data_IF_267235724207
#
_entry.id   IF_267235724207
#
_cell.length_a   1.000
_cell.length_b   1.000
_cell.length_c   1.000
_cell.angle_alpha   90.00
_cell.angle_beta   90.00
_cell.angle_gamma   90.00
#
_symmetry.space_group_name_H-M   'P 1'
#
loop_
_entity.id
_entity.type
_entity.pdbx_description
1 polymer ?
#
# COMPACT_ATOMS: atom_id res chain seq x y z
N UNK A 1 2.23 -12.85 38.03
CA UNK A 1 3.31 -11.74 37.13
C UNK A 1 4.76 -12.64 36.51
N UNK A 2 4.11 -13.78 35.97
CA UNK A 2 5.32 -14.78 35.36
C UNK A 2 4.90 -15.17 34.00
N UNK A 3 3.89 -14.60 33.28
CA UNK A 3 3.17 -15.47 32.42
C UNK A 3 3.85 -14.29 30.76
N UNK A 4 4.35 -13.25 30.92
CA UNK A 4 5.12 -12.42 29.59
C UNK A 4 6.30 -12.37 29.40
N UNK A 5 7.10 -13.15 30.46
CA UNK A 5 8.66 -13.11 29.98
C UNK A 5 9.17 -13.77 28.53
N UNK A 6 8.46 -15.26 28.88
CA UNK A 6 9.00 -15.98 27.67
C UNK A 6 8.53 -14.99 26.40
N UNK A 7 6.90 -14.68 26.28
CA UNK A 7 6.82 -14.19 25.07
C UNK A 7 7.73 -13.27 24.36
N UNK A 8 8.69 -12.58 25.20
CA UNK A 8 9.62 -11.81 24.76
C UNK A 8 10.99 -12.39 24.58
N UNK A 9 10.88 -13.65 24.85
CA UNK A 9 12.02 -14.91 24.02
C UNK A 9 11.56 -15.05 22.56
N UNK A 10 10.20 -15.20 21.93
CA UNK A 10 10.20 -15.84 21.05
C UNK A 10 9.71 -14.43 20.11
N UNK A 11 11.34 -14.76 19.10
CA UNK A 11 11.53 -13.72 17.87
C UNK A 11 10.44 -13.84 16.76
N UNK A 12 9.80 -13.26 16.05
CA UNK A 12 9.62 -13.26 15.05
C UNK A 12 10.13 -14.66 13.73
N UNK A 13 10.87 -14.95 13.83
CA UNK A 13 11.48 -15.75 13.13
C UNK A 13 11.42 -16.82 13.42
N UNK A 14 11.74 -17.17 14.91
CA UNK A 14 11.00 -18.32 15.83
C UNK A 14 9.45 -18.58 15.18
N UNK A 15 8.72 -17.80 15.38
CA UNK A 15 6.97 -17.81 15.04
C UNK A 15 6.77 -17.98 14.01
N UNK A 16 7.43 -17.35 12.93
CA UNK A 16 7.43 -17.86 11.24
C UNK A 16 7.83 -19.71 11.22
N UNK A 17 8.60 -20.30 11.81
CA UNK A 17 9.75 -21.27 11.84
C UNK A 17 8.55 -22.03 12.06
N UNK A 18 7.85 -21.72 13.36
CA UNK A 18 6.93 -22.79 14.05
C UNK A 18 5.18 -23.21 12.93
N UNK A 19 5.22 -21.48 12.37
CA UNK A 19 4.16 -21.38 11.35
C UNK A 19 4.27 -22.51 10.07
N UNK A 20 5.67 -22.41 9.32
CA UNK A 20 6.26 -23.52 8.29
C UNK A 20 6.16 -24.84 8.89
N UNK A 21 6.61 -25.05 9.86
CA UNK A 21 6.22 -26.47 10.79
C UNK A 21 4.76 -26.95 10.69
N UNK A 22 3.51 -26.11 11.18
CA UNK A 22 2.27 -26.45 11.16
C UNK A 22 1.90 -26.38 9.45
N UNK A 23 1.95 -25.46 8.96
CA UNK A 23 1.78 -25.73 7.01
C UNK A 23 2.36 -27.38 6.69
N UNK A 24 3.26 -27.37 6.88
CA UNK A 24 4.12 -28.75 6.70
C UNK A 24 3.43 -30.27 6.94
N UNK A 25 2.52 -29.65 8.15
CA UNK A 25 1.42 -31.23 8.94
C UNK A 25 0.49 -31.12 8.68
N UNK A 26 -0.01 -30.16 8.01
CA UNK A 26 -1.49 -29.67 7.88
C UNK A 26 -2.30 -30.48 6.33
N UNK A 27 -2.87 -31.65 6.55
CA UNK A 27 -3.26 -31.61 5.03
C UNK A 27 -3.79 -30.79 3.64
N UNK A 28 -4.54 -29.69 4.62
CA UNK A 28 -5.29 -28.35 3.48
C UNK A 28 -3.70 -27.69 2.65
N UNK A 29 -2.75 -27.63 3.43
CA UNK A 29 -0.92 -27.28 3.33
C UNK A 29 -2.10 -25.27 3.83
N UNK A 30 -2.86 -24.81 3.78
CA UNK A 30 -3.47 -23.36 4.21
C UNK A 30 -2.72 -22.72 5.13
N UNK A 31 -1.72 -22.00 4.43
CA UNK A 31 -0.84 -20.88 5.40
C UNK A 31 -1.71 -20.14 6.14
N UNK A 32 -3.10 -19.78 6.00
CA UNK A 32 -3.74 -18.85 6.54
C UNK A 32 -4.62 -19.98 7.87
N UNK A 33 -4.98 -20.79 7.35
CA UNK A 33 -4.88 -22.07 8.80
C UNK A 33 -3.84 -22.07 9.63
N UNK A 34 -2.65 -22.00 9.24
CA UNK A 34 -1.28 -22.70 10.08
C UNK A 34 -1.05 -21.72 10.72
N UNK A 35 -1.25 -20.26 10.46
CA UNK A 35 -1.40 -18.74 10.93
C UNK A 35 -2.35 -18.98 12.10
N UNK A 36 -3.26 -18.97 11.73
CA UNK A 36 -4.69 -19.07 12.96
C UNK A 36 -4.07 -19.99 14.26
N UNK A 37 -3.55 -21.35 13.95
CA UNK A 37 -3.32 -22.30 14.87
C UNK A 37 -2.23 -21.84 15.59
N UNK A 38 -1.25 -21.19 15.00
CA UNK A 38 0.05 -20.61 15.44
C UNK A 38 -0.33 -19.87 16.40
N UNK A 39 -0.94 -18.97 16.11
CA UNK A 39 -1.79 -17.56 17.04
C UNK A 39 -2.34 -17.39 18.09
N UNK A 40 -3.08 -18.91 18.24
CA UNK A 40 -4.09 -19.45 18.88
C UNK A 40 -3.31 -20.02 19.85
N UNK A 41 -2.18 -20.90 19.66
CA UNK A 41 -1.03 -21.47 20.54
C UNK A 41 -0.48 -20.32 20.91
N UNK A 42 -0.03 -19.20 20.48
CA UNK A 42 0.81 -18.25 21.47
C UNK A 42 -0.08 -16.81 22.39
N UNK A 43 -1.19 -17.63 21.88
CA UNK A 43 -2.16 -16.27 22.79
C UNK A 43 -2.46 -16.81 24.55
N UNK A 44 -2.46 -18.70 23.60
CA UNK A 44 -3.45 -19.14 24.96
C UNK A 44 -2.39 -19.69 25.78
N UNK A 45 -1.21 -20.01 25.59
CA UNK A 45 -0.08 -20.24 25.88
C UNK A 45 0.52 -19.39 27.52
N UNK A 46 0.96 -20.10 28.36
CA UNK A 46 1.28 -19.81 29.65
C UNK A 46 2.65 -19.79 29.82
N UNK A 47 3.39 -20.38 29.32
CA UNK A 47 4.91 -20.66 29.16
C UNK A 47 5.22 -21.12 27.58
N UNK A 48 6.40 -21.25 26.96
CA UNK A 48 7.67 -21.44 26.17
C UNK A 48 7.22 -23.35 25.96
N UNK A 49 7.19 -23.84 26.83
CA UNK A 49 7.27 -25.11 26.59
C UNK A 49 6.06 -25.86 26.26
N UNK A 50 4.31 -24.55 27.00
CA UNK A 50 3.20 -25.03 26.57
C UNK A 50 2.79 -24.57 24.98
N UNK A 51 3.43 -23.34 25.12
CA UNK A 51 3.08 -22.91 23.27
C UNK A 51 3.55 -24.35 22.64
N UNK A 52 4.99 -24.53 22.49
CA UNK A 52 5.41 -25.33 21.65
C UNK A 52 4.88 -26.96 21.73
N UNK A 53 4.74 -27.01 22.50
CA UNK A 53 3.24 -28.57 22.70
C UNK A 53 2.10 -28.15 21.85
N UNK A 54 1.79 -26.78 22.09
CA UNK A 54 0.50 -26.88 21.41
C UNK A 54 0.69 -26.87 19.91
N UNK A 55 1.73 -26.18 19.02
CA UNK A 55 2.66 -26.15 18.06
C UNK A 55 2.44 -27.14 17.49
N UNK A 56 3.02 -28.49 17.99
CA UNK A 56 3.11 -29.49 17.84
C UNK A 56 2.53 -29.94 16.67
N UNK A 57 3.03 -30.70 15.73
CA UNK A 57 2.44 -31.42 14.19
C UNK A 57 1.42 -32.56 14.58
N UNK A 58 1.67 -33.47 15.52
CA UNK A 58 1.18 -34.62 15.61
C UNK A 58 -0.74 -33.90 16.57
N UNK A 59 -0.67 -32.91 16.63
CA UNK A 59 -1.86 -32.44 17.48
C UNK A 59 -3.15 -32.17 16.18
N UNK A 60 -2.70 -32.06 15.20
CA UNK A 60 -3.23 -31.52 14.14
C UNK A 60 -4.13 -32.47 12.86
N UNK A 61 -4.10 -33.70 13.30
CA UNK A 61 -4.11 -35.08 12.27
C UNK A 61 -5.50 -35.78 12.65
N UNK A 62 -6.00 -34.98 13.58
CA UNK A 62 -7.69 -35.68 13.97
C UNK A 62 -9.02 -34.63 14.06
N UNK A 63 -9.57 -34.68 13.30
CA UNK A 63 -10.92 -33.72 13.96
C UNK A 63 -11.47 -34.21 15.44
N UNK A 64 -12.26 -34.23 16.17
CA UNK A 64 -12.56 -34.75 17.61
C UNK A 64 -14.34 -34.26 16.84
N UNK A 65 -14.85 -35.84 16.97
CA UNK A 65 -16.27 -35.94 16.50
C UNK A 65 -17.13 -35.62 17.49
N UNK A 66 -18.32 -34.62 17.47
CA UNK A 66 -19.14 -33.98 18.16
C UNK A 66 -20.26 -35.30 18.34
N UNK A 67 -21.11 -35.46 19.70
CA UNK A 67 -21.72 -36.23 20.09
C UNK A 67 -23.11 -35.51 19.67
N UNK A 68 -24.12 -35.72 19.12
CA UNK A 68 -25.80 -35.47 19.11
C UNK A 68 -26.10 -35.26 20.13
N UNK A 69 -26.59 -34.12 21.04
CA UNK A 69 -28.02 -34.35 21.88
C UNK A 69 -29.07 -33.62 21.47
N UNK A 70 -30.01 -34.27 21.42
CA UNK A 70 -31.27 -33.86 21.32
C UNK A 70 -32.08 -32.74 22.25
N UNK A 71 -32.47 -31.68 21.54
CA UNK A 71 -33.33 -30.78 22.45
C UNK A 71 -34.73 -30.39 21.92
N UNK A 72 -35.44 -30.32 22.48
CA UNK A 72 -36.76 -30.38 22.02
C UNK A 72 -37.07 -28.34 22.16
N UNK A 73 -38.08 -27.44 21.38
CA UNK A 73 -38.17 -26.20 21.68
C UNK A 73 -38.86 -25.38 22.56
N UNK A 74 -38.14 -24.26 22.66
CA UNK A 74 -39.00 -23.34 23.28
C UNK A 74 -38.65 -21.74 23.06
N UNK A 75 -39.81 -20.93 22.82
CA UNK A 75 -40.07 -19.61 22.68
C UNK A 75 -39.34 -18.27 21.47
N UNK A 76 -39.84 -17.34 21.08
CA UNK A 76 -38.96 -16.70 20.34
C UNK A 76 -38.51 -15.66 21.50
N UNK A 77 -36.98 -15.83 21.21
CA UNK A 77 -36.28 -14.79 22.13
C UNK A 77 -35.67 -13.34 21.68
N UNK A 78 -35.91 -12.26 21.68
CA UNK A 78 -35.30 -11.32 21.02
C UNK A 78 -33.91 -11.26 20.42
N UNK A 79 -33.69 -10.94 19.16
CA UNK A 79 -32.34 -10.71 18.72
C UNK A 79 -31.37 -10.30 19.57
N UNK A 80 -29.85 -11.01 19.70
CA UNK A 80 -29.18 -10.94 21.62
C UNK A 80 -28.23 -9.70 20.62
N UNK A 81 -27.97 -8.48 21.21
CA UNK A 81 -26.83 -7.57 20.82
C UNK A 81 -25.84 -8.10 20.18
N UNK A 82 -25.80 -7.87 18.86
CA UNK A 82 -24.50 -7.90 17.74
C UNK A 82 -23.28 -7.42 18.92
N UNK A 83 -22.20 -7.87 19.39
CA UNK A 83 -21.18 -7.45 20.20
C UNK A 83 -20.65 -7.08 19.07
N UNK A 84 -20.77 -6.41 18.43
CA UNK A 84 -19.27 -5.82 17.47
C UNK A 84 -17.99 -5.37 18.25
N UNK A 85 -17.24 -4.66 17.89
CA UNK A 85 -16.27 -3.48 18.53
C UNK A 85 -16.79 -2.58 18.55
N UNK A 86 -16.70 -1.77 18.96
CA UNK A 86 -17.03 -0.04 19.86
C UNK A 86 -15.98 0.76 19.37
N UNK A 87 -15.40 1.58 18.63
CA UNK A 87 -14.66 2.71 18.59
C UNK A 87 -15.39 4.26 18.61
N UNK A 88 -14.97 4.75 19.85
CA UNK A 88 -15.87 5.87 20.31
C UNK A 88 -17.26 5.97 20.51
N UNK A 89 -17.71 6.69 18.87
CA UNK A 89 -19.20 7.25 19.00
C UNK A 89 -19.79 6.02 18.30
N UNK A 90 -18.92 4.96 17.01
CA UNK A 90 -19.17 4.16 16.31
C UNK A 90 -19.28 2.91 17.32
N UNK A 91 -20.41 2.23 16.75
CA UNK A 91 -20.86 0.86 16.88
C UNK A 91 -20.62 -0.27 16.26
N UNK A 92 -20.16 -1.40 16.26
CA UNK A 92 -20.38 -2.33 15.08
C UNK A 92 -19.71 -2.52 14.42
N UNK A 93 -18.20 -2.05 14.53
CA UNK A 93 -17.46 -2.23 13.86
C UNK A 93 -16.75 -3.31 13.44
N UNK A 94 -16.50 -4.00 12.35
CA UNK A 94 -15.68 -5.04 12.06
C UNK A 94 -14.24 -4.35 10.93
N UNK A 95 -12.98 -5.18 11.33
CA UNK A 95 -11.86 -5.04 10.96
C UNK A 95 -11.65 -5.25 9.69
N UNK A 96 -11.38 -4.50 8.93
CA UNK A 96 -10.49 -4.42 7.01
C UNK A 96 -9.28 -4.78 7.26
N UNK A 97 -8.49 -4.11 7.87
CA UNK A 97 -6.97 -3.95 7.74
C UNK A 97 -6.36 -3.78 8.89
N UNK A 98 -4.65 -4.61 9.03
CA UNK A 98 -4.07 -4.64 10.11
C UNK A 98 -2.59 -4.00 9.41
N UNK A 99 -2.17 -2.74 9.53
CA UNK A 99 -0.91 -2.29 8.71
C UNK A 99 -0.09 -2.43 10.28
N UNK A 100 1.18 -1.89 10.35
CA UNK A 100 2.33 -1.40 11.18
C UNK A 100 2.25 -0.25 11.72
N UNK A 101 1.15 0.76 11.08
CA UNK A 101 1.29 2.14 12.00
C UNK A 101 -0.54 2.56 12.31
N UNK A 102 -1.23 1.78 11.72
CA UNK A 102 -2.70 1.56 11.97
C UNK A 102 -3.72 0.82 11.32
N UNK A 103 -4.40 0.49 11.87
CA UNK A 103 -5.67 -0.70 11.63
C UNK A 103 -7.05 0.06 11.46
N UNK A 104 -7.63 -0.33 9.95
CA UNK A 104 -8.56 -0.12 9.48
C UNK A 104 -10.04 -0.32 10.01
N UNK A 105 -11.12 -0.34 10.23
CA UNK A 105 -12.30 -0.90 10.57
C UNK A 105 -13.51 -0.39 10.02
N UNK A 106 -14.49 -1.17 9.63
CA UNK A 106 -15.47 -0.37 8.63
C UNK A 106 -16.53 -0.53 9.79
N UNK A 107 -17.43 0.88 9.79
CA UNK A 107 -18.51 1.35 10.71
C UNK A 107 -19.68 1.20 9.92
N UNK A 108 -20.22 0.77 9.24
CA UNK A 108 -21.18 0.85 8.27
C UNK A 108 -20.98 1.54 7.08
N UNK A 109 -21.13 2.70 7.00
CA UNK A 109 -20.58 3.29 5.87
C UNK A 109 -19.13 4.49 5.78
N UNK A 110 -19.07 3.87 6.92
CA UNK A 110 -18.23 4.82 7.66
C UNK A 110 -17.01 3.55 7.73
N UNK A 111 -15.30 4.23 7.33
CA UNK A 111 -14.26 3.14 7.81
C UNK A 111 -13.22 4.16 8.60
N UNK A 112 -12.86 3.50 9.96
CA UNK A 112 -12.59 3.92 10.42
C UNK A 112 -10.74 3.91 10.73
N UNK A 113 -9.83 4.42 10.45
CA UNK A 113 -8.37 4.71 10.48
C UNK A 113 -7.97 4.49 12.06
N UNK A 114 -7.44 3.91 12.94
CA UNK A 114 -7.15 3.79 14.37
C UNK A 114 -5.38 3.65 14.10
N UNK A 115 -5.02 4.72 14.59
CA UNK A 115 -3.40 4.88 14.56
C UNK A 115 -2.97 4.24 16.31
N UNK A 116 -2.40 3.45 15.96
CA UNK A 116 -1.62 2.43 16.57
C UNK A 116 -0.11 2.51 17.27
N UNK A 117 0.40 3.03 16.28
CA UNK A 117 2.37 3.67 16.03
C UNK A 117 2.36 4.85 15.38
N UNK A 118 3.01 5.92 15.42
CA UNK A 118 3.60 7.14 15.50
C UNK A 118 5.20 7.17 15.14
N UNK A 119 5.58 6.54 13.57
CA UNK A 119 7.31 6.75 13.42
C UNK A 119 7.18 7.58 11.74
N UNK A 120 7.83 8.79 11.91
CA UNK A 120 8.57 9.54 10.39
C UNK A 120 8.97 8.11 9.68
N UNK A 121 8.48 8.45 8.51
CA UNK A 121 7.44 9.60 7.61
C UNK A 121 5.83 9.50 8.01
N UNK A 122 5.44 8.28 8.85
CA UNK A 122 4.27 8.29 9.39
C UNK A 122 3.71 9.31 10.52
N UNK A 123 2.97 10.05 10.00
CA UNK A 123 2.45 11.64 11.20
C UNK A 123 1.27 12.10 10.85
N UNK A 124 0.51 11.23 11.61
CA UNK A 124 -1.43 11.30 11.59
C UNK A 124 -1.92 12.77 11.78
N UNK A 125 -1.09 13.60 12.71
CA UNK A 125 -1.25 14.83 12.76
C UNK A 125 -1.31 15.37 11.70
N UNK A 126 0.05 15.61 10.87
CA UNK A 126 0.12 16.49 9.56
C UNK A 126 -1.25 15.41 8.53
N UNK A 127 -1.53 14.07 8.50
CA UNK A 127 -2.11 13.71 7.65
C UNK A 127 -3.23 14.77 8.07
N UNK A 128 -3.97 14.63 9.34
CA UNK A 128 -5.34 15.44 9.74
C UNK A 128 -5.20 17.03 9.13
N UNK A 129 -4.11 17.50 8.98
CA UNK A 129 -4.11 19.00 8.64
C UNK A 129 -4.29 19.02 7.11
N UNK A 130 -3.47 18.18 6.30
CA UNK A 130 -3.73 18.24 5.06
C UNK A 130 -5.13 17.97 4.27
N UNK A 131 -5.35 16.93 4.93
CA UNK A 131 -6.99 16.20 4.45
C UNK A 131 -7.63 16.94 4.84
N UNK A 132 -7.82 18.09 5.45
CA UNK A 132 -8.83 19.13 6.29
C UNK A 132 -8.49 20.22 5.22
N UNK A 133 -7.28 20.56 4.08
CA UNK A 133 -7.72 21.15 2.83
C UNK A 133 -7.76 21.17 1.73
N UNK A 134 -8.00 19.43 1.35
CA UNK A 134 -8.41 19.06 0.34
C UNK A 134 -9.78 18.89 0.42
N UNK A 135 -9.77 18.39 -1.47
CA UNK A 135 -11.65 17.98 -1.57
C UNK A 135 -11.28 16.78 -2.92
N UNK A 136 -12.66 16.55 -3.36
CA UNK A 136 -12.65 15.07 -4.15
C UNK A 136 -11.59 15.53 -5.19
N UNK A 137 -10.77 14.75 -5.94
CA UNK A 137 -11.07 13.69 -5.85
C UNK A 137 -9.77 12.85 -4.39
N UNK A 138 -9.44 14.36 -3.69
CA UNK A 138 -8.42 13.48 -2.40
C UNK A 138 -9.74 12.64 -1.46
N UNK A 139 -9.53 11.61 -0.87
CA UNK A 139 -10.65 11.14 0.00
C UNK A 139 -10.76 12.01 1.34
N UNK A 140 -12.08 12.75 1.47
CA UNK A 140 -12.68 13.61 2.15
C UNK A 140 -12.51 13.10 4.16
N UNK A 141 -12.18 14.05 4.43
CA UNK A 141 -11.61 13.08 6.09
C UNK A 141 -13.14 13.80 6.69
N UNK A 142 -13.62 13.01 7.21
CA UNK A 142 -15.17 12.92 7.97
C UNK A 142 -15.00 13.94 9.39
N UNK A 143 -14.24 13.21 10.10
CA UNK A 143 -13.76 13.68 11.88
C UNK A 143 -12.62 13.11 11.93
N UNK A 144 -11.72 13.73 13.05
CA UNK A 144 -11.21 12.75 13.55
C UNK A 144 -11.28 13.44 15.38
N UNK A 145 -10.68 11.75 15.83
CA UNK A 145 -11.29 11.80 17.26
C UNK A 145 -10.30 10.84 18.25
N UNK A 146 -10.22 10.76 19.78
CA UNK A 146 -9.49 9.74 20.45
C UNK A 146 -11.01 9.05 20.78
N UNK A 147 -10.39 7.49 20.87
CA UNK A 147 -11.34 6.39 21.29
C UNK A 147 -11.00 6.26 22.64
N UNK A 148 -11.67 5.06 22.89
CA UNK A 148 -11.66 4.88 24.42
C UNK A 148 -10.52 4.71 25.27
N UNK A 149 -9.47 4.22 24.41
CA UNK A 149 -7.75 3.77 24.78
C UNK A 149 -7.04 4.98 24.40
N UNK A 150 -7.40 5.91 24.09
CA UNK A 150 -6.56 7.51 23.76
C UNK A 150 -5.93 7.40 22.47
N UNK A 151 -6.25 6.49 21.68
CA UNK A 151 -5.98 6.53 20.22
C UNK A 151 -6.26 7.35 19.07
N UNK A 152 -5.67 7.38 18.35
CA UNK A 152 -6.02 9.12 17.86
C UNK A 152 -6.86 8.28 16.15
N UNK A 153 -8.29 8.48 15.72
CA UNK A 153 -8.68 7.82 14.81
C UNK A 153 -9.28 8.92 14.32
N UNK A 154 -9.46 8.33 12.99
CA UNK A 154 -9.09 9.31 11.55
C UNK A 154 -10.43 8.64 10.82
N UNK A 155 -11.63 9.69 10.93
CA UNK A 155 -13.30 8.40 9.97
C UNK A 155 -13.04 9.32 8.48
N UNK A 156 -13.51 8.08 7.25
CA UNK A 156 -13.51 8.04 6.22
C UNK A 156 -14.96 7.82 5.81
N UNK A 157 -15.38 7.72 4.60
CA UNK A 157 -16.33 7.52 4.09
C UNK A 157 -15.52 5.91 3.59
N UNK A 158 -16.71 4.79 3.60
CA UNK A 158 -16.07 3.47 3.65
C UNK A 158 -16.28 3.39 2.03
N UNK A 159 -15.24 3.01 1.34
CA UNK A 159 -14.92 2.63 0.48
C UNK A 159 -14.65 1.08 0.27
N UNK A 160 -15.07 0.28 -0.71
CA UNK A 160 -15.35 -1.13 -0.55
C UNK A 160 -14.43 -1.95 -1.48
N UNK A 161 -14.09 -0.97 -2.32
CA UNK A 161 -13.09 -1.08 -3.27
C UNK A 161 -11.50 -0.46 -3.14
N UNK A 162 -10.15 -0.90 -3.97
CA UNK A 162 -8.95 -0.24 -4.37
C UNK A 162 -9.25 -0.79 -5.66
N UNK A 163 -8.09 0.37 -6.24
CA UNK A 163 -7.58 -0.15 -7.36
C UNK A 163 -6.80 -1.47 -7.59
N UNK A 164 -5.85 -1.52 -6.56
CA UNK A 164 -5.50 -3.21 -6.27
C UNK A 164 -5.91 -4.08 -6.12
N UNK A 165 -7.35 -4.52 -5.54
CA UNK A 165 -8.53 -5.49 -5.98
C UNK A 165 -9.10 -5.71 -7.46
N UNK A 166 -9.41 -4.66 -7.83
CA UNK A 166 -9.39 -4.09 -9.41
C UNK A 166 -8.46 -5.08 -10.30
N UNK A 167 -7.04 -4.75 -10.09
CA UNK A 167 -6.32 -5.17 -10.89
C UNK A 167 -6.31 -6.46 -10.76
N UNK A 168 -6.22 -6.94 -9.44
CA UNK A 168 -5.42 -8.61 -9.13
C UNK A 168 -7.19 -9.02 -9.76
N UNK A 169 -7.98 -8.86 -9.24
CA UNK A 169 -9.08 -9.80 -10.11
C UNK A 169 -9.05 -9.00 -11.33
N UNK A 170 -8.05 -9.00 -12.07
CA UNK A 170 -8.13 -8.59 -13.99
C UNK A 170 -7.68 -9.65 -14.34
N UNK A 171 -7.87 -10.33 -14.96
CA UNK A 171 -7.22 -10.93 -16.07
C UNK A 171 -6.28 -11.01 -17.59
N UNK A 172 -6.84 -8.95 -18.06
CA UNK A 172 -6.78 -8.25 -18.94
C UNK A 172 -6.27 -6.80 -18.63
N UNK A 173 -5.51 -6.39 -19.77
CA UNK A 173 -5.71 -4.72 -19.37
C UNK A 173 -6.73 -4.21 -18.87
N UNK A 174 -6.97 -3.18 -18.08
CA UNK A 174 -8.19 -2.55 -17.68
C UNK A 174 -8.29 -2.11 -18.95
N UNK A 175 -10.15 -2.00 -19.50
CA UNK A 175 -10.92 -0.68 -20.53
C UNK A 175 -10.08 0.49 -20.28
N UNK A 176 -9.74 0.92 -21.52
CA UNK A 176 -9.45 2.55 -21.75
C UNK A 176 -10.50 3.67 -20.77
N UNK A 177 -11.57 3.26 -21.17
CA UNK A 177 -13.01 4.42 -20.29
C UNK A 177 -12.86 4.45 -19.13
N UNK A 178 -12.46 2.75 -18.49
CA UNK A 178 -12.32 2.44 -16.92
C UNK A 178 -10.40 3.45 -16.40
N UNK A 179 -9.65 3.05 -17.34
CA UNK A 179 -8.21 3.91 -17.52
C UNK A 179 -8.61 5.28 -17.18
N UNK A 180 -9.20 5.85 -18.07
CA UNK A 180 -9.34 7.66 -18.16
C UNK A 180 -10.14 7.85 -16.83
N UNK A 181 -11.23 7.27 -16.61
CA UNK A 181 -11.88 7.45 -15.24
C UNK A 181 -11.14 7.61 -14.43
N UNK A 182 -10.20 6.60 -13.62
CA UNK A 182 -9.78 6.18 -12.62
C UNK A 182 -8.23 7.16 -12.49
N UNK A 183 -8.00 7.02 -13.66
CA UNK A 183 -6.72 7.84 -14.09
C UNK A 183 -7.03 9.44 -13.97
N UNK A 184 -7.59 9.55 -14.56
CA UNK A 184 -8.04 10.89 -14.57
C UNK A 184 -8.56 11.97 -12.95
N UNK A 185 -9.40 11.01 -12.15
CA UNK A 185 -9.27 11.33 -10.92
C UNK A 185 -8.34 12.03 -10.33
N UNK A 186 -7.29 10.26 -10.44
CA UNK A 186 -6.03 10.28 -9.56
C UNK A 186 -5.31 11.69 -9.81
N UNK A 187 -5.23 11.75 -10.77
CA UNK A 187 -4.70 12.98 -11.76
C UNK A 187 -5.49 14.53 -11.38
N UNK A 188 -6.44 14.57 -11.17
CA UNK A 188 -7.05 15.56 -10.72
C UNK A 188 -6.51 15.66 -9.24
N UNK A 189 -6.75 14.83 -8.42
CA UNK A 189 -6.08 14.81 -6.35
C UNK A 189 -4.48 15.42 -6.94
N UNK A 190 -3.82 14.78 -7.74
CA UNK A 190 -2.16 15.12 -7.48
C UNK A 190 -1.96 16.06 -8.37
N UNK A 191 -2.77 16.84 -9.03
CA UNK A 191 -2.86 18.20 -9.87
C UNK A 191 -3.23 19.00 -8.74
N UNK A 192 -4.18 18.87 -7.84
CA UNK A 192 -4.46 19.19 -6.77
C UNK A 192 -3.71 20.08 -5.19
N UNK A 193 -2.96 18.58 -5.00
CA UNK A 193 -1.78 18.73 -3.75
C UNK A 193 -0.59 18.98 -4.43
N UNK A 194 0.04 19.41 -5.53
CA UNK A 194 1.13 19.37 -6.58
C UNK A 194 1.00 21.14 -6.19
N UNK A 195 -0.17 21.27 -6.96
CA UNK A 195 -0.36 22.76 -6.61
C UNK A 195 -0.06 23.94 -4.99
N UNK A 196 -0.46 22.93 -4.06
CA UNK A 196 0.36 23.97 -2.86
C UNK A 196 1.99 23.24 -2.70
N UNK A 197 2.60 22.46 -3.49
CA UNK A 197 3.80 21.95 -2.83
C UNK A 197 3.86 20.32 -2.31
N UNK A 198 2.28 20.43 -2.13
CA UNK A 198 2.52 19.01 -0.99
C UNK A 198 2.75 17.54 -2.00
N UNK A 199 3.85 16.54 -1.39
CA UNK A 199 3.96 15.35 -2.21
C UNK A 199 3.48 14.10 -1.70
N UNK A 200 3.10 13.31 -2.20
CA UNK A 200 2.28 12.35 -1.36
C UNK A 200 3.13 11.00 -0.82
N UNK A 201 4.36 10.55 -1.88
CA UNK A 201 5.17 10.06 -1.27
C UNK A 201 4.93 8.54 -1.32
N UNK A 202 3.54 8.08 -1.42
CA UNK A 202 3.10 6.42 -1.74
C UNK A 202 2.02 6.37 -2.44
N UNK A 203 2.34 6.82 -3.52
CA UNK A 203 1.26 6.36 -4.77
C UNK A 203 1.40 5.27 -5.24
N UNK A 204 0.23 4.13 -4.96
CA UNK A 204 0.04 3.10 -5.40
C UNK A 204 -1.30 2.44 -5.34
N UNK A 205 -1.64 1.18 -6.45
CA UNK A 205 -2.84 0.99 -6.18
C UNK A 205 -3.84 0.65 -5.29
N UNK A 206 -2.87 0.33 -3.97
CA UNK A 206 -3.66 0.07 -2.29
C UNK A 206 -4.07 1.54 -1.98
N UNK A 207 -3.34 2.55 -2.22
CA UNK A 207 -4.05 4.04 -2.19
C UNK A 207 -5.56 4.93 -2.90
N UNK A 208 -5.87 3.79 -4.02
CA UNK A 208 -7.01 4.43 -4.81
C UNK A 208 -7.64 3.67 -4.51
N UNK A 209 -8.88 4.41 -3.68
CA UNK A 209 -9.87 4.04 -3.31
C UNK A 209 -11.03 4.04 -4.00
N UNK A 210 -12.26 3.14 -4.24
CA UNK A 210 -12.87 3.53 -5.13
C UNK A 210 -14.50 2.78 -4.84
N UNK A 211 -15.07 3.86 -5.03
CA UNK A 211 -16.74 3.98 -4.77
C UNK A 211 -17.12 2.67 -5.29
N UNK A 212 -17.09 2.16 -6.44
CA UNK A 212 -17.81 0.89 -7.36
C UNK A 212 -16.21 0.51 -8.30
N UNK A 213 -16.26 -0.33 -8.74
CA UNK A 213 -15.63 -0.92 -10.00
C UNK A 213 -15.45 -0.13 -10.86
N UNK A 214 -16.03 1.10 -11.32
CA UNK A 214 -16.15 1.93 -12.28
C UNK A 214 -15.76 3.45 -11.67
N UNK A 215 -15.16 3.54 -10.75
CA UNK A 215 -15.03 4.63 -9.82
C UNK A 215 -16.21 5.15 -9.27
N UNK A 216 -16.50 6.31 -8.58
CA UNK A 216 -15.38 7.58 -8.70
C UNK A 216 -14.26 6.61 -7.98
N UNK A 217 -13.04 7.14 -8.51
CA UNK A 217 -11.96 7.08 -7.47
C UNK A 217 -11.71 8.56 -6.67
N UNK A 218 -10.65 7.85 -5.36
CA UNK A 218 -10.03 8.70 -4.70
C UNK A 218 -8.71 8.40 -3.93
N UNK A 219 -7.93 9.60 -4.39
CA UNK A 219 -6.80 9.55 -3.94
C UNK A 219 -6.40 9.07 -1.86
N UNK A 220 -6.42 8.49 -1.68
CA UNK A 220 -6.19 8.11 0.37
C UNK A 220 -4.56 8.06 0.55
N UNK A 221 -4.68 7.71 1.78
CA UNK A 221 -3.26 7.25 3.05
C UNK A 221 -2.51 8.39 2.29
N UNK A 222 -2.60 9.62 3.11
CA UNK A 222 -1.69 10.93 2.90
C UNK A 222 -0.62 11.06 4.24
N UNK A 223 -0.98 9.97 4.77
CA UNK A 223 0.00 9.55 6.48
C UNK A 223 1.67 9.95 6.13
N UNK A 224 1.93 9.66 4.69
CA UNK A 224 3.53 9.95 4.54
C UNK A 224 3.66 11.57 3.61
N UNK A 225 2.57 11.59 3.70
CA UNK A 225 2.83 12.81 2.99
C UNK A 225 3.68 14.12 3.21
N UNK A 226 4.53 14.51 2.49
CA UNK A 226 5.23 15.93 2.70
C UNK A 226 4.21 17.55 2.37
N UNK A 227 4.66 18.19 3.31
CA UNK A 227 3.81 19.50 3.04
C UNK A 227 4.77 20.60 3.56
N UNK A 228 5.22 21.67 2.77
CA UNK A 228 5.99 22.49 2.31
C UNK A 228 6.57 23.36 3.81
N UNK A 229 5.27 23.83 4.65
CA UNK A 229 5.13 24.33 5.79
C UNK A 229 5.35 23.21 6.76
N UNK A 230 4.48 22.42 7.12
CA UNK A 230 3.93 21.34 8.26
C UNK A 230 5.36 20.40 8.20
N UNK A 231 5.90 20.00 7.47
CA UNK A 231 7.07 19.14 7.46
C UNK A 231 8.49 19.53 7.81
N UNK A 232 8.64 20.92 7.53
CA UNK A 232 9.50 21.60 7.27
C UNK A 232 10.89 21.58 8.71
N UNK A 233 10.24 21.76 9.62
CA UNK A 233 11.01 21.48 10.92
C UNK A 233 11.29 20.29 11.45
N UNK A 234 10.79 19.05 10.50
CA UNK A 234 11.17 17.89 10.73
C UNK A 234 11.95 17.22 9.73
N UNK A 235 11.49 17.51 8.55
CA UNK A 235 12.06 17.48 6.91
C UNK A 235 12.05 18.46 6.19
N UNK A 236 13.38 18.98 6.50
CA UNK A 236 13.53 20.67 5.45
C UNK A 236 13.55 19.69 3.67
N UNK A 237 13.42 20.94 2.67
CA UNK A 237 12.90 20.48 1.65
C UNK A 237 14.30 20.30 1.03
N UNK A 238 15.39 20.21 1.57
CA UNK A 238 16.62 19.63 0.76
C UNK A 238 16.65 18.04 1.70
N UNK A 239 16.25 18.10 3.04
CA UNK A 239 16.52 16.59 3.45
C UNK A 239 15.52 15.55 3.88
N UNK A 240 14.58 15.41 2.75
CA UNK A 240 13.42 14.81 3.27
C UNK A 240 13.78 12.99 3.74
N UNK A 241 13.20 12.45 4.19
CA UNK A 241 13.05 11.07 4.79
C UNK A 241 13.43 10.54 3.43
N UNK A 242 14.45 9.30 2.94
CA UNK A 242 14.54 8.04 2.06
C UNK A 242 13.43 6.96 2.48
N UNK A 243 13.13 6.82 3.26
CA UNK A 243 12.19 5.69 3.14
C UNK A 243 10.63 5.85 2.78
N UNK A 244 10.36 6.10 1.66
CA UNK A 244 8.89 6.49 1.36
C UNK A 244 9.18 5.94 -0.29
N UNK A 245 7.73 5.62 -0.53
CA UNK A 245 7.29 4.71 -2.08
C UNK A 245 7.13 3.44 -1.77
N UNK A 246 6.70 2.44 -2.16
CA UNK A 246 6.04 0.66 -1.68
C UNK A 246 6.63 0.58 -3.02
N UNK A 247 7.66 0.00 -2.81
CA UNK A 247 7.77 -1.77 -3.72
C UNK A 247 8.43 -0.41 -5.50
N UNK A 248 7.67 -1.61 -6.36
CA UNK A 248 8.03 -1.13 -7.57
C UNK A 248 7.29 0.10 -8.14
N UNK A 249 6.72 0.93 -7.14
CA UNK A 249 6.62 2.38 -7.46
C UNK A 249 7.07 3.33 -6.85
N UNK A 250 8.19 3.10 -6.22
CA UNK A 250 9.88 3.83 -5.90
C UNK A 250 10.20 4.13 -6.54
N UNK A 251 10.53 5.80 -6.89
CA UNK A 251 11.25 6.34 -7.65
C UNK A 251 12.60 6.25 -7.77
N UNK A 252 13.38 5.92 -8.56
CA UNK A 252 15.00 6.22 -9.12
C UNK A 252 15.71 7.21 -7.92
N UNK A 253 15.04 8.59 -8.06
CA UNK A 253 16.03 9.54 -7.41
C UNK A 253 15.91 9.15 -5.73
N UNK A 254 14.53 8.48 -5.06
CA UNK A 254 14.61 8.10 -4.04
C UNK A 254 15.81 6.86 -3.74
N UNK A 255 15.79 6.22 -4.58
CA UNK A 255 16.18 5.03 -4.57
C UNK A 255 17.92 5.48 -3.99
N UNK A 256 18.30 6.28 -5.25
CA UNK A 256 19.87 6.95 -5.03
C UNK A 256 20.51 8.46 -4.21
N UNK A 257 19.13 8.43 -3.09
CA UNK A 257 19.50 8.98 -2.45
C UNK A 257 19.04 10.83 -2.15
N UNK A 258 18.67 11.09 -3.15
CA UNK A 258 18.20 12.17 -3.29
C UNK A 258 17.55 12.86 -2.28
N UNK A 259 17.80 13.31 -1.57
CA UNK A 259 17.00 13.86 -0.18
C UNK A 259 16.12 15.36 -0.62
N UNK A 260 16.51 15.80 -1.86
CA UNK A 260 15.84 17.06 -2.44
C UNK A 260 14.26 16.70 -3.23
N UNK A 261 14.20 15.23 -3.64
CA UNK A 261 13.06 14.96 -4.34
C UNK A 261 11.39 16.09 -4.13
N UNK A 262 11.11 15.96 -5.49
CA UNK A 262 9.43 16.56 -5.00
C UNK A 262 8.83 16.01 -5.57
N UNK A 263 7.12 16.63 -6.36
CA UNK A 263 6.51 16.33 -7.30
C UNK A 263 6.77 15.21 -8.08
N UNK A 264 7.59 15.11 -8.68
CA UNK A 264 7.98 14.27 -9.79
C UNK A 264 8.24 12.53 -9.10
N UNK A 265 8.34 12.27 -7.88
CA UNK A 265 8.57 10.87 -7.35
C UNK A 265 7.01 10.44 -7.23
N UNK A 266 5.99 10.81 -7.02
CA UNK A 266 4.24 10.86 -7.41
C UNK A 266 3.98 10.67 -8.68
N UNK A 267 4.16 11.19 -9.63
CA UNK A 267 4.29 10.79 -10.84
C UNK A 267 5.13 10.00 -11.49
N UNK A 268 6.41 9.88 -10.93
CA UNK A 268 6.93 8.07 -11.64
C UNK A 268 6.04 7.25 -11.26
N UNK A 269 5.44 6.76 -9.94
CA UNK A 269 4.64 6.17 -9.17
C UNK A 269 3.35 6.19 -10.06
N UNK A 270 2.80 7.33 -10.27
CA UNK A 270 0.93 7.09 -11.81
C UNK A 270 2.01 6.63 -12.66
N UNK A 271 3.30 6.90 -13.12
CA UNK A 271 3.64 6.01 -14.18
C UNK A 271 3.68 4.47 -14.17
N UNK A 272 4.34 4.40 -13.53
CA UNK A 272 4.19 2.92 -12.66
C UNK A 272 2.98 2.05 -13.08
N UNK A 273 1.94 2.86 -12.36
CA UNK A 273 0.97 1.97 -11.84
C UNK A 273 0.07 2.36 -13.31
N UNK A 274 0.20 3.03 -14.04
CA UNK A 274 -0.49 3.02 -15.62
C UNK A 274 0.22 2.00 -16.42
N UNK A 275 1.02 2.16 -16.31
CA UNK A 275 1.80 1.27 -16.81
C UNK A 275 1.26 -0.79 -17.10
N UNK A 276 1.17 -0.73 -15.43
CA UNK A 276 0.26 -1.90 -14.71
C UNK A 276 -0.90 -2.24 -15.21
N UNK A 277 -1.56 -1.10 -15.29
CA UNK A 277 -3.44 -1.09 -15.57
C UNK A 277 -3.47 -1.93 -17.33
N UNK A 278 -2.77 -0.57 -18.23
CA UNK A 278 -2.42 -1.27 -18.98
C UNK A 278 -2.07 -2.62 -19.88
N UNK A 279 -1.50 -3.49 -19.02
CA UNK A 279 -0.66 -4.44 -19.51
C UNK A 279 -1.44 -5.65 -19.06
N UNK A 280 -1.65 -6.82 -20.20
CA UNK A 280 -2.39 -7.97 -19.86
C UNK A 280 -1.57 -9.27 -19.82
N UNK A 281 -1.44 -9.49 -18.39
CA UNK A 281 -2.40 -9.39 -17.32
C UNK A 281 -1.41 -8.49 -16.74
N UNK A 282 -2.44 -7.19 -15.89
CA UNK A 282 -2.00 -6.07 -15.23
C UNK A 282 -0.98 -6.67 -14.34
N UNK A 283 0.42 -5.97 -14.33
CA UNK A 283 1.64 -6.37 -13.52
C UNK A 283 2.11 -5.42 -13.72
N UNK A 284 3.17 -4.72 -12.65
CA UNK A 284 3.88 -3.89 -12.84
C UNK A 284 5.36 -4.07 -13.76
N UNK A 285 5.63 -2.86 -14.45
CA UNK A 285 6.54 -2.78 -15.58
C UNK A 285 8.37 -3.58 -14.85
N UNK A 286 8.49 -3.05 -13.32
CA UNK A 286 9.10 -3.29 -12.66
C UNK A 286 9.12 -4.20 -11.49
N UNK A 287 10.33 -5.42 -11.18
CA UNK A 287 10.27 -6.24 -10.11
C UNK A 287 10.50 -5.89 -9.23
N UNK A 288 10.07 -6.05 -7.73
CA UNK A 288 10.65 -5.35 -6.59
C UNK A 288 10.21 -6.80 -5.66
N UNK A 289 11.25 -6.80 -4.80
CA UNK A 289 11.14 -8.05 -3.98
C UNK A 289 11.63 -7.44 -2.36
N UNK A 290 10.45 -8.37 -1.66
CA UNK A 290 10.43 -8.04 0.06
C UNK A 290 12.02 -7.55 0.79
N UNK A 291 11.98 -6.13 1.21
CA UNK A 291 13.62 -6.01 1.47
C UNK A 291 13.93 -7.14 2.47
N UNK A 292 13.58 -7.64 3.39
CA UNK A 292 13.44 -8.69 4.40
C UNK A 292 14.25 -9.98 3.55
N UNK A 293 13.66 -10.60 1.96
CA UNK A 293 14.09 -11.40 0.76
C UNK A 293 15.19 -11.13 0.88
N UNK A 294 15.98 -9.67 -0.18
CA UNK A 294 17.03 -9.15 -0.71
C UNK A 294 17.72 -8.28 0.11
N UNK A 295 17.47 -7.74 1.18
CA UNK A 295 17.97 -6.93 2.26
C UNK A 295 18.20 -5.49 1.93
N UNK A 296 17.70 -4.95 0.40
CA UNK A 296 18.27 -3.91 0.09
C UNK A 296 17.64 -3.67 -1.35
N UNK A 297 17.27 -2.64 -1.84
CA UNK A 297 16.52 -2.03 -3.28
C UNK A 297 17.40 -2.19 -4.12
N UNK A 298 18.26 -3.33 -4.39
CA UNK A 298 19.38 -3.24 -5.39
C UNK A 298 18.68 -4.17 -6.45
N UNK A 299 17.53 -5.12 -6.06
CA UNK A 299 17.16 -5.65 -6.99
C UNK A 299 15.88 -5.05 -8.07
N UNK A 300 14.72 -3.97 -7.44
CA UNK A 300 14.54 -3.00 -7.83
C UNK A 300 15.28 -2.04 -8.98
N UNK A 301 16.66 -1.65 -8.58
CA UNK A 301 16.91 -0.86 -8.93
C UNK A 301 17.52 -1.47 -10.26
N UNK A 302 18.11 -3.06 -10.26
CA UNK A 302 18.20 -4.02 -11.21
C UNK A 302 17.26 -3.89 -12.29
N UNK A 303 16.04 -4.09 -11.93
CA UNK A 303 15.04 -4.17 -12.61
C UNK A 303 14.33 -3.01 -13.76
N UNK A 304 14.76 -1.94 -13.02
CA UNK A 304 14.16 -0.58 -13.25
C UNK A 304 15.93 -0.50 -14.55
N UNK A 305 16.87 -0.92 -14.63
CA UNK A 305 17.78 -0.92 -15.55
C UNK A 305 17.58 -1.88 -16.40
N UNK A 306 17.19 -3.11 -16.17
CA UNK A 306 16.89 -4.08 -17.38
C UNK A 306 15.68 -3.69 -18.16
N UNK A 307 14.68 -2.98 -17.68
CA UNK A 307 13.32 -2.41 -18.36
C UNK A 307 13.74 -1.39 -19.20
N UNK A 308 14.19 -0.03 -18.68
CA UNK A 308 14.58 1.14 -19.57
C UNK A 308 16.01 1.40 -20.27
N UNK A 309 17.28 0.55 -19.88
CA UNK A 309 18.61 0.45 -19.96
C UNK A 309 18.95 1.68 -18.80
N UNK A 310 20.14 1.41 -18.66
CA UNK A 310 21.08 1.93 -17.67
C UNK A 310 21.26 3.45 -17.86
N UNK A 311 21.14 4.04 -17.20
CA UNK A 311 20.66 5.65 -17.11
C UNK A 311 22.31 6.39 -17.53
N UNK A 312 22.47 7.26 -18.36
CA UNK A 312 23.76 8.27 -18.44
C UNK A 312 23.55 9.66 -17.71
N UNK A 313 24.74 10.25 -17.96
CA UNK A 313 24.83 11.29 -17.21
C UNK A 313 23.69 12.46 -18.79
N UNK A 314 23.39 12.31 -19.80
CA UNK A 314 22.59 12.83 -19.99
C UNK A 314 21.11 12.96 -20.12
N UNK A 315 20.95 11.10 -20.02
CA UNK A 315 19.17 10.80 -19.70
C UNK A 315 18.96 10.78 -17.98
N UNK A 316 19.56 11.29 -17.13
CA UNK A 316 20.05 11.70 -16.06
C UNK A 316 20.82 12.81 -15.82
N UNK A 317 20.20 13.93 -15.73
CA UNK A 317 21.91 15.06 -15.85
C UNK A 317 21.90 15.32 -14.10
N UNK A 318 20.79 15.31 -13.47
CA UNK A 318 20.67 15.28 -11.83
C UNK A 318 21.16 14.55 -11.07
N UNK A 319 21.48 13.37 -11.28
CA UNK A 319 22.21 12.30 -10.98
C UNK A 319 23.68 12.46 -10.55
N UNK A 320 24.59 13.40 -11.58
CA UNK A 320 25.86 13.75 -11.23
C UNK A 320 25.98 14.36 -9.88
N UNK A 321 24.77 14.60 -9.13
CA UNK A 321 25.04 16.04 -8.01
C UNK A 321 24.54 14.23 -6.73
N UNK A 322 24.23 13.34 -7.45
CA UNK A 322 23.91 11.97 -6.29
C UNK A 322 25.24 11.57 -5.72
N UNK A 323 25.08 11.20 -4.36
CA UNK A 323 25.98 10.72 -3.68
C UNK A 323 27.06 9.67 -3.93
N UNK A 324 25.94 8.58 -4.98
CA UNK A 324 26.21 7.70 -5.32
C UNK A 324 25.72 7.87 -6.75
N UNK A 325 26.45 7.93 -7.91
CA UNK A 325 26.25 7.47 -9.26
C UNK A 325 25.82 6.80 -9.68
N UNK A 326 24.57 6.63 -10.42
CA UNK A 326 24.72 5.27 -11.48
C UNK A 326 24.82 4.72 -12.58
N UNK A 327 26.06 5.59 -12.48
CA UNK A 327 26.72 5.75 -14.30
C UNK A 327 28.37 4.64 -13.74
N UNK A 328 29.01 4.10 -13.21
CA UNK A 328 30.22 3.73 -13.28
C UNK A 328 29.84 2.34 -12.57
N UNK A 329 29.23 2.33 -11.61
CA UNK A 329 29.36 0.91 -10.85
C UNK A 329 28.12 -0.47 -11.57
N UNK A 330 27.21 -0.17 -12.55
CA UNK A 330 26.23 -1.17 -12.88
C UNK A 330 26.69 -1.76 -13.96
N UNK A 331 26.28 -2.72 -14.36
CA UNK A 331 26.37 -3.40 -15.82
C UNK A 331 25.36 -2.59 -16.43
N UNK A 332 25.60 -2.19 -17.75
CA UNK A 332 25.17 -1.17 -18.83
C UNK A 332 24.52 -2.39 -19.58
N UNK A 333 22.73 -1.89 -19.65
CA UNK A 333 22.09 -2.61 -20.04
C UNK A 333 21.14 -1.28 -21.22
N UNK A 334 21.10 -1.93 -22.31
CA UNK A 334 20.72 -0.88 -23.71
C UNK A 334 19.69 -0.19 -23.15
N UNK A 335 19.34 0.86 -23.49
CA UNK A 335 17.99 1.77 -23.69
C UNK A 335 17.01 0.89 -24.47
N UNK A 336 15.88 0.87 -24.17
CA UNK A 336 14.39 0.10 -24.81
C UNK A 336 13.24 1.19 -25.16
N UNK A 337 12.80 0.96 -26.26
CA UNK A 337 12.03 2.01 -26.56
C UNK A 337 10.51 1.62 -26.31
N UNK A 338 9.60 2.24 -25.65
CA UNK A 338 7.92 1.77 -25.04
C UNK A 338 7.30 1.23 -25.89
N UNK A 339 7.27 0.94 -27.33
CA UNK A 339 6.64 0.10 -27.62
C UNK A 339 7.21 -1.20 -27.66
N UNK A 340 8.41 -1.81 -27.25
CA UNK A 340 9.03 -3.22 -27.08
C UNK A 340 8.72 -3.23 -25.66
N UNK A 341 8.35 -2.17 -24.31
CA UNK A 341 8.11 -2.55 -22.97
C UNK A 341 6.64 -2.31 -22.62
N UNK A 342 6.28 -2.46 -23.45
CA UNK A 342 4.61 -2.05 -23.65
C UNK A 342 3.94 -2.95 -24.61
N UNK A 343 4.05 -3.76 -25.26
CA UNK A 343 3.57 -3.95 -26.70
C UNK A 343 2.33 -4.26 -26.95
N UNK A 344 1.56 -4.01 -27.75
CA UNK A 344 0.16 -4.19 -27.81
C UNK A 344 -0.48 -3.68 -27.41
N UNK A 345 -0.82 -2.25 -26.10
CA UNK A 345 -1.51 -1.58 -25.71
C UNK A 345 -1.39 -0.46 -26.47
N UNK A 346 -2.58 0.59 -26.00
CA UNK A 346 -2.80 1.91 -26.83
C UNK A 346 -2.03 2.63 -26.75
N UNK A 347 -1.49 3.43 -27.77
CA UNK A 347 -0.44 4.08 -28.49
C UNK A 347 -0.31 5.67 -27.44
N UNK A 348 -1.50 5.72 -26.73
CA UNK A 348 -1.96 7.03 -26.12
C UNK A 348 -1.58 6.71 -24.41
N UNK A 349 -1.96 6.14 -24.04
CA UNK A 349 -1.48 5.83 -22.61
C UNK A 349 -0.28 4.96 -22.64
N UNK A 350 0.55 4.48 -23.45
CA UNK A 350 2.15 4.18 -23.72
C UNK A 350 2.72 5.52 -23.75
N UNK A 351 2.08 6.49 -24.23
CA UNK A 351 2.77 7.61 -24.44
C UNK A 351 3.00 8.55 -23.07
N UNK A 352 1.65 8.39 -22.80
CA UNK A 352 1.92 8.97 -20.96
C UNK A 352 2.54 8.17 -20.23
N UNK A 353 2.64 7.27 -20.60
CA UNK A 353 3.88 6.44 -19.29
C UNK A 353 5.01 6.27 -19.57
N UNK A 354 5.51 6.75 -21.25
CA UNK A 354 6.75 7.35 -21.73
C UNK A 354 6.62 9.04 -21.04
N UNK A 355 6.16 9.77 -20.86
CA UNK A 355 6.16 10.56 -20.15
C UNK A 355 6.41 10.75 -18.84
N UNK A 356 5.98 10.07 -17.78
CA UNK A 356 5.71 9.92 -16.49
C UNK A 356 7.32 8.87 -16.42
N UNK A 357 7.46 7.96 -16.83
CA UNK A 357 8.84 7.05 -16.37
C UNK A 357 9.80 7.29 -16.75
N UNK A 358 10.56 8.27 -16.33
CA UNK A 358 11.50 8.94 -16.72
C UNK A 358 12.41 9.01 -15.68
N UNK A 359 13.96 9.07 -15.85
CA UNK A 359 14.80 9.49 -15.19
C UNK A 359 15.07 10.80 -14.33
N UNK A 360 15.23 11.67 -16.05
CA UNK A 360 15.09 13.00 -15.50
C UNK A 360 14.19 13.72 -15.00
N UNK A 361 14.20 14.82 -14.07
CA UNK A 361 12.83 15.51 -13.58
C UNK A 361 12.17 16.05 -14.43
N UNK A 362 12.10 16.05 -15.44
CA UNK A 362 11.26 16.67 -16.88
C UNK A 362 10.47 16.03 -17.07
N UNK A 363 9.32 15.21 -15.95
CA UNK A 363 8.32 13.95 -15.81
C UNK A 363 7.27 15.14 -16.10
N UNK A 364 6.25 14.83 -17.16
CA UNK A 364 5.30 15.07 -17.20
C UNK A 364 4.27 15.45 -16.22
N UNK A 365 3.78 16.89 -15.54
CA UNK A 365 3.09 16.93 -14.87
C UNK A 365 1.31 16.56 -14.34
N UNK A 366 1.09 16.50 -13.61
CA UNK A 366 -0.71 15.87 -13.69
C UNK A 366 -1.32 16.91 -14.31
N UNK A 367 -1.43 17.90 -14.35
CA UNK A 367 -1.95 19.20 -15.06
C UNK A 367 -2.02 18.83 -16.62
N UNK A 368 -0.35 18.56 -17.09
CA UNK A 368 -0.16 18.53 -18.49
C UNK A 368 -0.38 16.99 -18.99
N UNK A 369 -0.59 15.75 -18.15
CA UNK A 369 -1.17 14.62 -18.41
C UNK A 369 -2.87 14.51 -18.45
N UNK A 370 -3.60 15.48 -18.14
CA UNK A 370 -4.55 15.78 -17.97
C UNK A 370 -5.43 16.11 -19.58
N UNK A 371 -3.75 16.99 -20.00
CA UNK A 371 -4.22 17.53 -21.18
C UNK A 371 -4.12 16.65 -22.69
N UNK A 372 -3.81 15.47 -22.67
CA UNK A 372 -3.42 14.49 -23.51
C UNK A 372 -4.78 13.52 -23.96
N UNK A 373 -4.90 13.30 -25.37
CA UNK A 373 -5.62 12.78 -25.79
C UNK A 373 -6.41 11.45 -25.26
N UNK A 374 -5.78 10.99 -24.61
CA UNK A 374 -5.80 9.71 -23.67
C UNK A 374 -6.46 9.96 -22.88
N UNK A 375 -6.85 10.97 -21.99
CA UNK A 375 -7.17 11.46 -20.84
C UNK A 375 -8.71 12.54 -20.95
N UNK A 376 -7.85 12.54 -22.36
CA UNK A 376 -9.49 13.70 -22.84
C UNK A 376 -10.60 13.19 -23.22
N UNK A 377 -11.99 14.01 -22.46
CA UNK A 377 -13.34 13.51 -22.94
C UNK A 377 -13.33 13.04 -24.35
N UNK A 378 -13.55 12.67 -25.14
CA UNK A 378 -14.30 12.42 -26.35
C UNK A 378 -15.48 13.48 -26.60
N UNK A 379 -15.24 15.09 -27.09
CA UNK A 379 -16.50 15.41 -27.60
C UNK A 379 -17.52 15.20 -28.73
#
# INVERSE_FOLDING_TARGET
MASSEWKSSVSSVDRYETISKILEALPSQDMNEAVAIEQAAYDNSSSLAQYTSACHPSKHQNPPSSPLSTASPSSPSQPAPESGIRIGSYANCSPISDGVTSQVFRCGTTALKVIVHTVEPHNPLREIKILQTLRPPCIPLIESFRDQEQRLVLAFPYMPLTLADVLDKSSSALDNALIRSIFGDVLGALAAIHSQGIVHRDIKPSAILLASPSGPAHLSDFGTAWHPTLSASSEPPASKILDVGTGPYRAPEVLFGDKSYGPPVDMWALGVMLAEAIRSPPSPPFESRPVHEDGNQLGLILSIFKTLGTPTPETWPEARAFRVTPFELWTVFPQREWHVILPGVDAGFRDAVARLVRYDGSRATADEVLTYKCFANDE
#
